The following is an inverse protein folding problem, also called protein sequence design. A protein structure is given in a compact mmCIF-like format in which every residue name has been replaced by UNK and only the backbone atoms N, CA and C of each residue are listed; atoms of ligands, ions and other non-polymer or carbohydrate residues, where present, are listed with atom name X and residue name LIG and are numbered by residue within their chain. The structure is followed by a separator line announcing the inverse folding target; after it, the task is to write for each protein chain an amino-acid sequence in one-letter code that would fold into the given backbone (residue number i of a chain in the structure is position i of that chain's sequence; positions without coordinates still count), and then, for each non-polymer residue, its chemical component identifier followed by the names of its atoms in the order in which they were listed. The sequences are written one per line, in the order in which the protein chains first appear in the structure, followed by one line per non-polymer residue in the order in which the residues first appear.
data_IF_323198867030
#
_entry.id   IF_323198867030
#
_cell.length_a   1.000
_cell.length_b   1.000
_cell.length_c   1.000
_cell.angle_alpha   90.00
_cell.angle_beta   90.00
_cell.angle_gamma   90.00
#
_symmetry.space_group_name_H-M   'P 1'
#
loop_
_entity.id
_entity.type
_entity.pdbx_description
1 polymer ?
#
# COMPACT_ATOMS: atom_id res chain seq x y z
N UNK A 1 9.74 12.98 -18.15
CA UNK A 1 8.27 13.26 -19.07
C UNK A 1 7.53 14.30 -18.79
N UNK A 2 8.11 15.65 -19.76
CA UNK A 2 7.36 16.90 -19.44
C UNK A 2 5.80 16.97 -19.87
N UNK A 3 5.16 16.03 -20.30
CA UNK A 3 4.01 16.09 -20.56
C UNK A 3 2.83 14.85 -19.44
N UNK A 4 3.69 14.14 -18.57
CA UNK A 4 2.93 13.10 -17.51
C UNK A 4 2.94 14.33 -16.60
N UNK A 5 1.72 14.18 -15.65
CA UNK A 5 1.60 14.94 -14.40
C UNK A 5 1.10 13.83 -13.54
N UNK A 6 1.80 13.77 -12.26
CA UNK A 6 1.90 12.89 -11.16
C UNK A 6 1.30 13.58 -9.90
N UNK A 7 0.11 12.47 -9.72
CA UNK A 7 -0.21 13.00 -8.34
C UNK A 7 -0.33 11.36 -7.38
N UNK A 8 0.24 11.53 -6.33
CA UNK A 8 0.23 10.38 -5.47
C UNK A 8 -0.72 10.29 -4.24
N UNK A 9 -1.31 9.92 -3.78
CA UNK A 9 -2.03 10.14 -2.58
C UNK A 9 -1.84 8.72 -1.94
N UNK A 10 -2.18 8.91 -0.57
CA UNK A 10 -2.20 7.79 0.33
C UNK A 10 -3.06 8.36 1.90
N UNK A 11 -3.65 7.24 2.19
CA UNK A 11 -4.52 7.36 3.00
C UNK A 11 -3.94 7.50 4.76
N UNK A 12 -2.33 7.28 4.76
CA UNK A 12 -1.45 7.21 5.91
C UNK A 12 -1.14 8.86 5.96
N UNK A 13 -0.56 9.11 7.03
CA UNK A 13 -0.06 10.74 7.20
C UNK A 13 1.12 10.91 6.37
N UNK A 14 1.63 9.80 6.01
CA UNK A 14 2.72 10.28 5.72
C UNK A 14 3.23 9.15 4.34
N UNK A 15 4.08 9.46 3.76
CA UNK A 15 4.71 8.17 2.48
C UNK A 15 5.94 7.46 3.26
N UNK A 16 6.32 6.09 2.68
CA UNK A 16 7.51 5.08 3.33
C UNK A 16 7.65 5.67 4.60
N UNK A 17 6.73 5.31 5.56
CA UNK A 17 6.79 4.99 6.65
C UNK A 17 7.09 4.49 7.65
N UNK A 18 8.43 2.89 7.07
CA UNK A 18 8.91 2.17 7.63
C UNK A 18 10.54 3.03 7.74
N UNK A 19 11.02 3.95 6.79
CA UNK A 19 12.46 4.21 6.37
C UNK A 19 12.37 6.02 7.52
N UNK A 20 14.07 6.15 7.55
CA UNK A 20 14.39 7.18 8.65
C UNK A 20 13.66 8.37 7.86
N UNK A 21 13.42 9.27 8.95
CA UNK A 21 12.52 10.83 8.52
C UNK A 21 13.69 11.38 7.36
N UNK A 22 15.09 10.98 7.06
CA UNK A 22 15.65 11.98 6.25
C UNK A 22 15.47 11.53 4.91
N UNK A 23 15.61 10.25 5.08
CA UNK A 23 14.88 9.52 3.35
C UNK A 23 13.47 10.02 3.13
N UNK A 24 12.41 9.54 3.82
CA UNK A 24 11.31 10.23 3.57
C UNK A 24 11.44 11.72 2.38
N UNK A 25 12.28 12.73 3.83
CA UNK A 25 12.11 14.15 3.36
C UNK A 25 13.07 14.19 2.15
N UNK A 26 14.36 14.06 1.85
CA UNK A 26 14.71 13.69 0.59
C UNK A 26 13.71 13.83 -0.44
N UNK A 27 12.89 12.17 -0.40
CA UNK A 27 11.87 11.38 -1.35
C UNK A 27 10.90 12.31 -1.55
N UNK A 28 10.58 13.26 -0.62
CA UNK A 28 9.53 13.95 -0.30
C UNK A 28 10.27 15.33 -1.45
N UNK A 29 11.15 16.14 -0.51
CA UNK A 29 11.74 17.32 -1.43
C UNK A 29 11.76 16.70 -3.03
N UNK A 30 12.33 15.98 -3.40
CA UNK A 30 13.37 14.91 -4.92
C UNK A 30 11.63 15.22 -5.62
N UNK A 31 10.44 14.62 -4.94
CA UNK A 31 9.23 14.59 -5.94
C UNK A 31 8.74 15.94 -6.42
N UNK A 32 8.42 16.87 -5.03
CA UNK A 32 8.27 18.26 -5.45
C UNK A 32 9.05 18.65 -6.45
N UNK A 33 10.18 18.80 -6.15
CA UNK A 33 11.25 19.59 -7.42
C UNK A 33 11.04 19.21 -9.08
N UNK A 34 10.40 17.44 -9.00
CA UNK A 34 10.23 17.45 -9.90
C UNK A 34 8.76 17.76 -10.30
N UNK A 35 7.88 18.32 -9.53
CA UNK A 35 6.42 18.72 -9.82
C UNK A 35 5.31 17.60 -9.39
N UNK A 36 6.31 16.41 -8.77
CA UNK A 36 4.85 15.16 -8.19
C UNK A 36 4.03 15.95 -7.05
N UNK A 37 2.89 15.95 -7.26
CA UNK A 37 1.77 16.53 -6.24
C UNK A 37 1.35 15.29 -5.41
N UNK A 38 1.55 14.90 -3.83
CA UNK A 38 1.17 14.08 -2.70
C UNK A 38 0.00 14.42 -1.99
N UNK A 39 -0.85 13.67 -1.49
CA UNK A 39 -1.80 13.99 -0.58
C UNK A 39 -1.99 13.06 0.69
N UNK A 40 -1.61 13.02 1.55
CA UNK A 40 -1.62 12.31 2.82
C UNK A 40 -3.32 12.61 3.11
N UNK A 41 -3.25 11.61 4.45
CA UNK A 41 -4.78 11.33 5.30
C UNK A 41 -6.03 11.46 4.27
N UNK A 42 -5.79 10.58 2.68
CA UNK A 42 -6.70 10.94 1.53
C UNK A 42 -7.22 9.94 1.60
N UNK A 43 -8.21 8.68 2.07
CA UNK A 43 -8.57 7.78 1.62
C UNK A 43 -9.18 8.00 -0.18
N UNK A 44 -9.22 6.76 -1.15
CA UNK A 44 -9.25 6.37 -2.16
C UNK A 44 -11.08 6.13 -2.39
N UNK A 45 -10.90 6.91 -3.10
CA UNK A 45 -12.95 7.54 -3.14
C UNK A 45 -13.07 7.74 -4.62
N UNK A 46 -13.02 6.83 -5.31
CA UNK A 46 -13.67 6.68 -7.42
C UNK A 46 -15.08 7.47 -7.70
N UNK A 47 -15.67 7.33 -6.90
CA UNK A 47 -17.30 7.79 -6.92
C UNK A 47 -16.98 9.04 -6.65
N UNK A 48 -16.55 10.03 -5.88
CA UNK A 48 -16.39 11.03 -5.23
C UNK A 48 -15.86 12.14 -6.10
N UNK A 49 -16.51 13.16 -6.42
CA UNK A 49 -15.78 14.16 -7.70
C UNK A 49 -15.21 15.05 -6.37
N UNK A 50 -15.79 15.19 -5.61
CA UNK A 50 -14.79 16.26 -3.94
C UNK A 50 -13.38 15.61 -3.99
N UNK A 51 -13.37 14.05 -3.71
CA UNK A 51 -12.03 13.58 -3.78
C UNK A 51 -11.06 13.78 -5.13
N UNK A 52 -11.61 14.08 -6.04
CA UNK A 52 -10.54 14.40 -7.64
C UNK A 52 -10.52 15.86 -7.66
N UNK A 53 -11.68 16.44 -7.20
CA UNK A 53 -11.39 18.56 -6.63
C UNK A 53 -10.42 18.18 -6.02
N UNK A 54 -10.19 17.86 -4.71
CA UNK A 54 -9.45 17.73 -3.55
C UNK A 54 -8.37 17.83 -4.08
N UNK A 55 -7.70 16.45 -4.39
CA UNK A 55 -6.40 16.05 -4.91
C UNK A 55 -5.77 16.62 -6.45
N UNK A 56 -7.07 17.67 -7.28
CA UNK A 56 -6.53 18.71 -8.16
C UNK A 56 -6.69 18.01 -9.59
N UNK A 57 -6.96 16.84 -9.71
CA UNK A 57 -7.46 16.38 -10.77
C UNK A 57 -9.02 16.34 -10.84
N UNK A 58 -9.65 17.16 -11.33
CA UNK A 58 -10.93 17.40 -11.24
C UNK A 58 -11.30 16.45 -12.58
N UNK A 59 -11.86 15.14 -13.01
CA UNK A 59 -12.83 14.43 -13.72
C UNK A 59 -11.98 12.96 -13.77
N UNK A 60 -11.18 13.20 -12.74
CA UNK A 60 -10.04 12.02 -12.86
C UNK A 60 -9.28 11.96 -13.57
N UNK A 61 -8.33 10.73 -13.09
CA UNK A 61 -7.02 10.87 -14.11
C UNK A 61 -7.33 9.80 -15.08
N UNK A 62 -6.44 10.18 -16.10
CA UNK A 62 -6.04 8.85 -17.29
C UNK A 62 -6.42 7.65 -17.41
N UNK A 63 -4.94 7.59 -16.00
CA UNK A 63 -4.59 6.08 -15.93
C UNK A 63 -4.70 5.96 -13.94
N UNK A 64 -4.93 5.30 -14.00
CA UNK A 64 -4.43 4.71 -11.98
C UNK A 64 -3.61 4.01 -11.73
N UNK A 65 -2.99 4.29 -10.84
CA UNK A 65 -2.43 2.86 -10.45
C UNK A 65 -2.21 2.75 -9.25
N UNK A 66 -3.28 1.24 -8.70
CA UNK A 66 -2.68 1.11 -7.41
C UNK A 66 -1.84 0.57 -6.56
N UNK A 67 -0.67 0.57 -5.61
CA UNK A 67 0.31 0.72 -5.22
C UNK A 67 0.05 0.45 -3.72
N UNK A 68 -0.77 0.44 -3.10
CA UNK A 68 -1.15 -0.09 -1.93
C UNK A 68 -1.54 -1.40 -1.10
N UNK A 69 -0.75 -1.89 -0.46
CA UNK A 69 -0.88 -3.10 0.40
C UNK A 69 -0.54 -4.16 -0.89
N UNK A 70 -0.64 -5.50 0.09
CA UNK A 70 -0.53 -6.72 -0.45
C UNK A 70 -1.65 -7.62 0.40
N UNK A 71 -2.20 -8.43 -0.88
CA UNK A 71 -3.39 -9.42 0.44
C UNK A 71 -2.52 -10.59 -0.27
N UNK A 72 -2.71 -11.83 0.89
CA UNK A 72 -2.18 -13.22 0.80
C UNK A 72 -3.72 -13.73 -0.17
N UNK A 73 -3.39 -14.64 -1.31
CA UNK A 73 -4.12 -15.57 -2.09
C UNK A 73 -3.50 -16.68 -2.07
N UNK A 74 -4.15 -17.66 -1.33
CA UNK A 74 -3.79 -18.96 -1.18
C UNK A 74 -5.01 -19.90 -1.42
N UNK A 75 -5.14 -20.70 -2.43
CA UNK A 75 -5.88 -21.82 -2.55
C UNK A 75 -5.68 -23.08 -2.65
N UNK A 76 -4.63 -23.54 -1.55
CA UNK A 76 -3.88 -24.80 -1.76
C UNK A 76 -3.52 -25.22 -0.60
N UNK A 77 -3.23 -24.19 0.57
CA UNK A 77 -2.93 -24.71 2.00
C UNK A 77 -3.62 -24.84 3.09
N UNK A 78 -4.19 -25.59 3.82
CA UNK A 78 -5.51 -25.36 4.37
C UNK A 78 -5.30 -24.87 5.20
N UNK A 79 -6.55 -24.18 5.97
CA UNK A 79 -7.06 -23.23 6.74
C UNK A 79 -5.93 -23.14 7.69
N UNK A 80 -5.88 -24.08 8.61
CA UNK A 80 -5.04 -24.02 9.91
C UNK A 80 -3.50 -23.41 9.73
N UNK A 81 -3.38 -23.56 8.43
CA UNK A 81 -1.59 -23.38 8.58
C UNK A 81 -1.63 -21.66 7.73
N UNK A 82 -2.88 -21.14 7.16
CA UNK A 82 -2.52 -19.86 7.28
C UNK A 82 -2.59 -18.69 8.42
N UNK A 83 -2.85 -17.58 8.65
CA UNK A 83 -2.62 -16.45 9.38
C UNK A 83 -4.46 -16.38 9.36
N UNK A 84 -4.25 -15.89 10.84
CA UNK A 84 -6.33 -15.46 11.12
C UNK A 84 -6.00 -13.50 10.79
N UNK A 85 -4.97 -12.91 11.33
CA UNK A 85 -4.36 -12.13 11.21
C UNK A 85 -2.55 -11.54 10.69
N UNK A 86 -2.47 -10.38 10.41
CA UNK A 86 -1.73 -9.79 10.10
C UNK A 86 -1.89 -8.40 8.39
N UNK A 87 -0.69 -8.73 8.02
CA UNK A 87 -0.41 -7.51 6.57
C UNK A 87 -1.86 -7.85 5.77
N UNK A 88 -2.12 -7.51 5.24
CA UNK A 88 -3.83 -7.66 4.15
C UNK A 88 -4.72 -7.90 4.93
N UNK A 89 -5.03 -8.18 6.03
CA UNK A 89 -6.47 -9.18 6.89
C UNK A 89 -5.93 -10.65 7.37
N UNK A 90 -4.41 -10.88 7.30
CA UNK A 90 -3.73 -12.29 7.24
C UNK A 90 -3.83 -13.46 6.10
N UNK A 91 -4.30 -14.53 5.90
CA UNK A 91 -3.59 -14.93 4.54
C UNK A 91 -2.61 -15.65 4.19
N UNK A 92 -1.95 -15.09 5.39
CA UNK A 92 -0.09 -15.85 5.07
C UNK A 92 -0.13 -17.10 5.66
N UNK A 93 0.97 -18.37 4.91
CA UNK A 93 1.58 -19.41 5.41
C UNK A 93 2.27 -19.28 6.81
N UNK A 94 1.80 -19.82 7.91
CA UNK A 94 2.81 -19.17 9.07
C UNK A 94 3.89 -20.81 8.64
N UNK A 95 4.86 -19.64 9.36
CA UNK A 95 6.73 -20.67 9.28
C UNK A 95 6.59 -20.35 10.12
N UNK A 96 7.74 -21.64 10.62
CA UNK A 96 8.72 -21.48 11.56
C UNK A 96 10.18 -20.94 11.73
N UNK A 97 10.74 -20.86 12.43
CA UNK A 97 11.93 -20.52 12.36
C UNK A 97 13.18 -21.53 11.65
N UNK A 98 12.64 -22.58 11.15
CA UNK A 98 13.11 -23.52 10.15
C UNK A 98 12.56 -23.49 8.56
N UNK A 99 11.71 -22.31 8.68
CA UNK A 99 10.63 -22.27 7.39
C UNK A 99 9.91 -23.35 7.22
N UNK A 100 9.49 -24.08 7.81
CA UNK A 100 8.84 -25.47 8.03
C UNK A 100 6.80 -24.72 7.95
N UNK A 101 6.32 -25.17 7.10
CA UNK A 101 4.50 -24.70 7.88
C UNK A 101 4.48 -25.11 9.12
N UNK A 102 3.69 -24.29 9.44
CA UNK A 102 3.13 -24.88 11.07
C UNK A 102 1.54 -24.22 10.55
N UNK A 103 1.43 -25.21 11.95
CA UNK A 103 -0.23 -24.99 11.95
C UNK A 103 -0.79 -23.68 13.05
N UNK A 104 -1.78 -23.28 13.46
CA UNK A 104 -2.06 -22.25 14.21
C UNK A 104 -1.85 -22.79 15.62
N UNK A 105 -1.61 -23.93 15.54
CA UNK A 105 -1.06 -24.57 17.30
C UNK A 105 0.33 -24.68 17.40
N UNK A 106 1.10 -24.52 16.25
CA UNK A 106 2.53 -24.51 16.74
C UNK A 106 2.96 -26.37 16.14
N UNK A 107 2.09 -26.59 15.30
CA UNK A 107 3.04 -28.03 14.90
C UNK A 107 3.08 -27.96 13.89
N UNK A 108 3.82 -28.67 13.45
CA UNK A 108 5.00 -28.78 11.67
C UNK A 108 3.62 -29.76 11.15
N UNK A 109 2.88 -29.14 9.61
CA UNK A 109 2.23 -29.56 8.98
C UNK A 109 2.56 -30.30 7.77
#
# INVERSE_FOLDING_TARGET
FPQVKLTIFDFLYRCLGPLPDSDVDYCSEYGSARGIRKFYECNYELKNEEFWKKIGVPGGADDSYVCTGVKATNCFMPKKTLSEKGLGGGGWIVVNKYLQVETSDGLVW
#
